data_IF_563513341771
#
_entry.id   IF_563513341771
#
_cell.length_a   1.000
_cell.length_b   1.000
_cell.length_c   1.000
_cell.angle_alpha   90.00
_cell.angle_beta   90.00
_cell.angle_gamma   90.00
#
_symmetry.space_group_name_H-M   'P 1'
#
loop_
_entity.id
_entity.type
_entity.pdbx_description
1 polymer ?
#
# COMPACT_ATOMS: atom_id res chain seq x y z
N UNK A 1 44.88 2.39 29.49
CA UNK A 1 44.75 2.18 27.96
C UNK A 1 43.39 1.58 27.68
N UNK A 2 42.58 2.32 27.54
CA UNK A 2 40.93 2.09 26.74
C UNK A 2 40.59 1.74 25.49
N UNK A 3 40.62 -0.24 25.12
CA UNK A 3 40.20 -0.35 24.10
C UNK A 3 38.58 0.17 23.64
N UNK A 4 38.74 1.02 22.50
CA UNK A 4 37.90 1.20 21.77
C UNK A 4 37.85 0.14 20.90
N UNK A 5 36.81 -0.75 20.98
CA UNK A 5 35.79 -1.60 19.95
C UNK A 5 35.80 -0.88 18.87
N UNK A 6 35.94 -1.19 17.49
CA UNK A 6 36.16 -0.49 16.09
C UNK A 6 34.68 -0.93 15.95
N UNK A 7 33.91 0.34 15.19
CA UNK A 7 32.78 -0.05 14.42
C UNK A 7 32.65 -1.22 13.61
N UNK A 8 31.97 -2.42 13.45
CA UNK A 8 31.94 -3.26 12.20
C UNK A 8 31.74 -2.71 11.18
N UNK A 9 32.82 -2.63 10.05
CA UNK A 9 31.77 -2.10 8.72
C UNK A 9 30.67 -2.51 8.21
N UNK A 10 29.86 -1.63 8.12
CA UNK A 10 28.19 -2.29 7.15
C UNK A 10 28.31 -2.78 6.10
N UNK A 11 29.06 -3.65 5.42
CA UNK A 11 29.03 -4.66 4.70
C UNK A 11 28.25 -5.82 4.02
N UNK A 12 26.93 -6.10 4.73
CA UNK A 12 26.02 -6.61 4.55
C UNK A 12 24.62 -6.39 4.62
N UNK A 13 24.43 -5.46 3.74
CA UNK A 13 23.37 -4.50 2.63
C UNK A 13 23.35 -5.63 1.76
N UNK A 14 22.24 -6.30 1.78
CA UNK A 14 21.67 -7.13 0.95
C UNK A 14 20.74 -6.36 0.01
N UNK A 15 20.69 -7.25 -1.45
CA UNK A 15 19.80 -6.45 -2.33
C UNK A 15 18.75 -5.52 -1.99
N UNK A 16 18.10 -4.16 -2.41
CA UNK A 16 17.31 -4.03 -1.75
C UNK A 16 16.30 -4.20 -2.25
N UNK A 17 14.76 -4.50 -1.71
CA UNK A 17 13.72 -5.36 -1.85
C UNK A 17 13.08 -4.28 -2.95
N UNK A 18 13.11 -3.09 -2.96
CA UNK A 18 12.70 -2.32 -3.93
C UNK A 18 12.98 -1.33 -4.98
N UNK A 19 14.03 -2.29 -5.60
CA UNK A 19 15.40 -1.60 -6.47
C UNK A 19 15.15 -0.21 -7.10
N UNK A 20 13.54 -0.45 -8.14
CA UNK A 20 13.13 0.43 -8.74
C UNK A 20 11.92 0.68 -8.03
N UNK A 21 11.21 1.53 -8.47
CA UNK A 21 9.63 2.33 -7.72
C UNK A 21 9.13 0.85 -8.30
N UNK A 22 8.24 0.61 -7.25
CA UNK A 22 7.23 -0.51 -7.78
C UNK A 22 5.92 -0.58 -8.78
N UNK A 23 5.88 -1.24 -9.59
CA UNK A 23 5.11 -1.35 -10.64
C UNK A 23 3.88 -2.06 -10.27
N UNK A 24 2.56 -1.80 -10.39
CA UNK A 24 1.60 -2.81 -10.23
C UNK A 24 0.04 -2.34 -10.04
N UNK A 25 -0.84 -2.92 -9.77
CA UNK A 25 -2.50 -2.59 -9.72
C UNK A 25 -2.87 -2.25 -8.48
N UNK A 26 -3.67 -1.66 -8.17
CA UNK A 26 -4.53 -1.61 -6.79
C UNK A 26 -5.88 -1.34 -6.77
N UNK A 27 -6.72 -2.42 -6.09
CA UNK A 27 -8.14 -2.45 -6.16
C UNK A 27 -8.86 -0.99 -6.04
N UNK A 28 -8.10 0.22 -5.03
CA UNK A 28 -8.91 0.94 -4.37
C UNK A 28 -10.28 1.95 -5.45
N UNK A 29 -9.56 2.44 -6.41
CA UNK A 29 -9.69 3.18 -7.56
C UNK A 29 -10.68 2.65 -8.60
N UNK A 30 -10.63 1.74 -8.30
CA UNK A 30 -12.35 0.71 -9.76
C UNK A 30 -13.45 -0.01 -8.84
N UNK A 31 -12.32 -0.49 -7.31
CA UNK A 31 -13.43 -1.59 -6.61
C UNK A 31 -13.62 -0.57 -5.36
N UNK A 32 -13.07 0.08 -5.17
CA UNK A 32 -13.31 0.89 -3.19
C UNK A 32 -13.06 -0.17 -2.42
N UNK A 33 -13.44 -0.67 -1.30
CA UNK A 33 -13.36 -1.81 -0.75
C UNK A 33 -14.17 -2.98 -0.73
N UNK A 34 -15.12 -3.05 -2.17
CA UNK A 34 -15.81 -4.37 -2.78
C UNK A 34 -14.92 -5.22 -3.33
N UNK A 35 -13.73 -5.47 -3.52
CA UNK A 35 -12.98 -6.04 -4.82
C UNK A 35 -13.48 -7.91 -4.10
N UNK A 36 -13.74 -8.63 -4.98
CA UNK A 36 -13.73 -9.66 -4.76
C UNK A 36 -12.50 -10.73 -5.56
N UNK A 37 -12.27 -11.99 -5.00
CA UNK A 37 -11.61 -12.86 -5.70
C UNK A 37 -11.87 -13.25 -7.58
N UNK A 38 -12.40 -13.13 -8.06
CA UNK A 38 -12.82 -13.01 -9.12
C UNK A 38 -11.78 -12.19 -10.13
N UNK A 39 -12.68 -10.62 -9.84
CA UNK A 39 -12.63 -9.57 -10.12
C UNK A 39 -10.76 -9.19 -9.72
N UNK A 40 -9.77 -9.89 -8.69
CA UNK A 40 -8.70 -9.94 -8.84
C UNK A 40 -7.73 -10.76 -9.68
N UNK A 41 -8.58 -11.97 -9.46
CA UNK A 41 -7.68 -12.75 -10.73
C UNK A 41 -7.94 -12.12 -12.04
N UNK A 42 -9.00 -11.45 -12.77
CA UNK A 42 -9.40 -11.52 -13.77
C UNK A 42 -8.43 -9.87 -13.89
N UNK A 43 -7.97 -9.12 -12.42
CA UNK A 43 -7.31 -7.98 -13.33
C UNK A 43 -5.50 -8.34 -13.14
N UNK A 44 -5.32 -9.38 -12.61
CA UNK A 44 -4.04 -10.42 -12.87
C UNK A 44 -3.47 -10.81 -14.19
N UNK A 45 -4.72 -11.65 -14.71
CA UNK A 45 -4.81 -12.41 -15.50
C UNK A 45 -4.31 -11.23 -17.36
N UNK A 46 -5.07 -10.30 -16.77
CA UNK A 46 -5.29 -9.24 -17.99
C UNK A 46 -3.38 -8.57 -17.58
N UNK A 47 -3.08 -8.05 -16.50
CA UNK A 47 -1.92 -7.59 -16.18
C UNK A 47 -0.44 -8.44 -17.01
N UNK A 48 -0.67 -9.71 -16.70
CA UNK A 48 0.47 -10.67 -16.96
C UNK A 48 0.62 -11.04 -18.10
N UNK A 49 -0.99 -11.23 -18.99
CA UNK A 49 -0.99 -10.81 -20.70
C UNK A 49 -0.65 -9.86 -21.08
N UNK A 50 -0.81 -8.63 -20.95
CA UNK A 50 -0.70 -7.21 -21.62
C UNK A 50 0.40 -6.13 -20.73
N UNK A 51 0.84 -6.02 -19.56
CA UNK A 51 1.55 -5.48 -18.98
C UNK A 51 3.15 -6.14 -18.11
N UNK A 52 3.01 -7.52 -18.01
CA UNK A 52 4.32 -7.82 -17.47
C UNK A 52 5.54 -7.34 -17.64
N UNK A 53 5.24 -7.95 -18.91
CA UNK A 53 6.71 -7.73 -20.10
C UNK A 53 7.21 -5.97 -20.26
N UNK A 54 6.50 -5.29 -19.63
CA UNK A 54 7.17 -4.13 -19.45
C UNK A 54 7.02 -3.70 -17.98
N UNK A 55 7.25 -4.59 -17.02
CA UNK A 55 7.28 -4.56 -15.75
C UNK A 55 6.27 -4.60 -14.50
N UNK A 56 5.17 -4.45 -15.27
CA UNK A 56 3.82 -4.34 -14.01
C UNK A 56 4.17 -5.61 -13.62
N UNK A 57 3.77 -5.51 -12.24
CA UNK A 57 4.32 -6.83 -11.67
C UNK A 57 3.02 -7.20 -10.14
N UNK A 58 3.05 -5.82 -9.43
CA UNK A 58 1.97 -6.33 -8.17
C UNK A 58 0.80 -6.22 -8.10
N UNK A 59 0.25 -7.36 -7.73
CA UNK A 59 -1.40 -6.98 -7.74
C UNK A 59 -1.96 -7.16 -6.14
N UNK A 60 -2.11 -5.87 -6.31
CA UNK A 60 -2.84 -5.59 -4.50
C UNK A 60 -4.01 -5.28 -4.59
N UNK A 61 -4.33 -5.92 -3.16
CA UNK A 61 -5.75 -6.03 -2.63
C UNK A 61 -5.94 -4.69 -1.98
N UNK A 62 -7.05 -3.72 -1.89
CA UNK A 62 -7.23 -2.57 -1.11
C UNK A 62 -8.10 -2.29 -0.34
N UNK A 63 -8.62 -1.74 0.44
CA UNK A 63 -9.42 -1.56 2.22
C UNK A 63 -10.35 -2.74 2.60
N UNK A 64 -10.23 -3.18 3.28
CA UNK A 64 -11.46 -4.09 3.74
C UNK A 64 -11.51 -5.24 3.41
N UNK A 65 -10.58 -6.13 2.99
CA UNK A 65 -10.74 -7.46 2.34
C UNK A 65 -11.42 -8.14 3.60
N UNK A 66 -11.28 -7.83 4.75
CA UNK A 66 -11.68 -8.31 5.87
C UNK A 66 -13.32 -8.41 6.71
N UNK A 67 -13.64 -7.58 5.82
CA UNK A 67 -14.99 -6.91 6.05
C UNK A 67 -16.22 -7.82 5.07
N UNK A 68 -17.04 -8.72 5.56
CA UNK A 68 -18.03 -9.53 5.08
C UNK A 68 -18.69 -9.20 4.34
N UNK A 69 -19.07 -7.94 4.33
CA UNK A 69 -20.54 -6.85 3.16
C UNK A 69 -19.90 -5.70 3.70
N UNK A 70 -19.20 -5.18 2.34
CA UNK A 70 -18.44 -3.88 2.54
C UNK A 70 -19.44 -3.39 1.53
N UNK A 71 -19.26 -1.66 1.89
CA UNK A 71 -19.91 -0.95 0.96
C UNK A 71 -18.74 -0.40 0.18
N UNK A 72 -19.03 0.05 -0.98
CA UNK A 72 -17.95 0.79 -2.09
C UNK A 72 -17.21 1.82 -0.81
N UNK A 73 -17.72 2.77 -0.17
CA UNK A 73 -17.22 3.48 0.75
C UNK A 73 -16.80 3.46 1.77
N UNK A 74 -16.35 2.48 2.29
CA UNK A 74 -16.33 1.42 3.39
C UNK A 74 -16.85 2.23 4.81
N UNK A 75 -16.04 1.71 5.98
CA UNK A 75 -16.46 2.39 6.98
C UNK A 75 -18.00 2.39 7.70
N UNK A 76 -18.40 1.06 7.35
CA UNK A 76 -19.62 0.90 7.74
C UNK A 76 -20.13 0.41 8.98
N UNK A 77 -20.32 1.51 10.32
CA UNK A 77 -21.09 1.42 11.38
C UNK A 77 -21.22 0.03 12.09
N UNK A 78 -21.87 -0.76 10.78
CA UNK A 78 -22.39 -2.00 10.97
C UNK A 78 -21.54 -3.28 10.77
N UNK A 79 -20.49 -2.70 9.80
CA UNK A 79 -19.17 -3.69 9.51
C UNK A 79 -18.87 -5.18 10.12
N UNK A 80 -19.27 -5.99 9.88
CA UNK A 80 -18.62 -7.52 10.27
C UNK A 80 -17.69 -7.76 9.79
N UNK A 81 -16.98 -8.34 10.13
CA UNK A 81 -15.28 -8.62 10.43
C UNK A 81 -15.03 -9.77 10.31
N UNK A 82 -14.12 -10.35 9.70
CA UNK A 82 -13.93 -12.00 9.90
C UNK A 82 -12.35 -11.77 9.89
N UNK A 83 -12.14 -12.42 11.23
CA UNK A 83 -10.73 -12.63 12.34
C UNK A 83 -10.74 -14.07 11.94
N UNK A 84 -9.51 -14.14 12.41
CA UNK A 84 -9.20 -15.87 13.29
C UNK A 84 -8.87 -16.00 14.93
N UNK A 85 -9.12 -16.93 15.42
CA UNK A 85 -9.16 -17.08 16.71
C UNK A 85 -7.54 -16.60 17.15
N UNK A 86 -6.93 -15.91 16.55
CA UNK A 86 -5.98 -15.51 17.08
C UNK A 86 -6.23 -13.61 17.03
N UNK A 87 -7.21 -13.04 17.24
CA UNK A 87 -8.00 -11.97 16.54
C UNK A 87 -7.07 -11.11 15.75
N UNK A 88 -6.56 -11.78 14.02
CA UNK A 88 -6.00 -11.18 13.22
C UNK A 88 -6.89 -11.68 11.96
N UNK A 89 -7.21 -10.19 11.08
CA UNK A 89 -8.23 -10.26 9.91
C UNK A 89 -7.94 -11.42 8.89
N UNK A 90 -8.93 -12.22 8.36
CA UNK A 90 -8.90 -13.01 7.80
C UNK A 90 -9.94 -12.77 6.48
N UNK A 91 -9.50 -13.04 5.25
CA UNK A 91 -10.33 -12.50 4.32
C UNK A 91 -11.57 -13.74 4.16
N UNK A 92 -12.88 -13.03 4.32
CA UNK A 92 -14.31 -13.78 4.22
C UNK A 92 -14.52 -14.65 3.15
N UNK A 93 -14.63 -15.85 3.14
CA UNK A 93 -15.23 -17.03 2.10
C UNK A 93 -16.02 -16.51 1.70
N UNK A 94 -17.20 -15.54 1.50
CA UNK A 94 -17.92 -15.18 0.35
C UNK A 94 -17.92 -14.18 -0.71
N UNK A 95 -16.66 -13.62 -0.32
CA UNK A 95 -15.80 -12.22 -1.17
C UNK A 95 -14.69 -13.64 -1.82
N UNK A 96 -13.53 -14.17 -0.95
CA UNK A 96 -12.62 -14.59 -1.59
C UNK A 96 -12.96 -16.05 -0.98
N UNK A 97 -13.61 -16.86 -1.78
CA UNK A 97 -14.28 -18.67 -1.96
C UNK A 97 -12.54 -19.51 -1.81
N UNK A 98 -11.33 -19.17 -2.10
CA UNK A 98 -10.30 -20.04 -1.96
C UNK A 98 -9.91 -19.56 -0.51
N UNK A 99 -9.95 -18.79 0.66
CA UNK A 99 -9.89 -18.77 1.69
C UNK A 99 -10.61 -20.00 2.49
N UNK A 100 -11.32 -20.90 2.09
CA UNK A 100 -11.78 -21.50 3.23
C UNK A 100 -11.09 -22.59 3.52
N UNK A 101 -11.49 -23.14 4.57
CA UNK A 101 -10.64 -24.13 5.57
C UNK A 101 -9.68 -23.29 6.03
N UNK A 102 -9.88 -21.82 6.40
CA UNK A 102 -8.49 -20.91 6.95
C UNK A 102 -7.14 -21.05 6.39
N UNK A 103 -7.48 -21.17 4.88
CA UNK A 103 -6.61 -21.11 3.77
C UNK A 103 -6.07 -19.63 3.61
N UNK A 104 -6.90 -18.61 4.15
CA UNK A 104 -6.40 -17.39 3.92
C UNK A 104 -6.17 -16.76 2.52
N UNK A 105 -5.49 -16.13 2.28
CA UNK A 105 -4.91 -15.59 0.57
C UNK A 105 -4.10 -16.70 0.08
N UNK A 106 -3.08 -17.45 0.51
CA UNK A 106 -2.49 -18.18 -0.16
C UNK A 106 -2.69 -18.72 -1.41
N UNK A 107 -4.04 -19.55 -1.74
CA UNK A 107 -4.40 -19.73 -3.10
C UNK A 107 -4.69 -18.80 -3.64
N UNK A 108 -4.78 -17.44 -3.56
CA UNK A 108 -4.86 -16.25 -4.37
C UNK A 108 -3.51 -15.99 -4.40
N UNK A 109 -2.54 -16.17 -3.26
CA UNK A 109 -1.30 -15.68 -3.62
C UNK A 109 -0.94 -16.26 -4.92
N UNK A 110 -0.87 -18.05 -4.52
CA UNK A 110 -0.36 -19.06 -5.35
C UNK A 110 -0.59 -18.65 -7.14
N UNK A 111 -2.20 -18.37 -7.01
CA UNK A 111 -2.10 -18.04 -8.58
C UNK A 111 -1.72 -16.61 -8.88
N UNK A 112 -1.75 -15.76 -8.31
CA UNK A 112 -1.03 -14.60 -8.72
C UNK A 112 0.43 -15.02 -9.05
N UNK A 113 1.02 -15.84 -8.31
CA UNK A 113 2.33 -16.27 -8.53
C UNK A 113 2.69 -16.97 -9.73
N UNK A 114 1.70 -17.65 -9.67
CA UNK A 114 1.47 -18.25 -11.08
C UNK A 114 1.94 -18.26 -12.60
N UNK A 115 1.67 -16.83 -12.62
CA UNK A 115 1.31 -15.62 -14.04
C UNK A 115 2.73 -15.10 -13.74
N UNK A 116 3.08 -15.20 -13.11
CA UNK A 116 4.53 -14.38 -13.03
C UNK A 116 4.86 -13.40 -12.33
N UNK A 117 3.23 -12.45 -11.36
CA UNK A 117 2.97 -11.68 -10.88
C UNK A 117 3.47 -11.48 -9.39
N UNK A 118 3.28 -10.43 -8.46
CA UNK A 118 3.58 -10.65 -6.90
C UNK A 118 2.60 -10.52 -6.36
N UNK A 119 1.72 -10.24 -5.33
CA UNK A 119 0.99 -10.31 -4.37
C UNK A 119 1.09 -9.47 -3.48
N UNK A 120 -0.35 -8.75 -3.15
CA UNK A 120 0.03 -7.35 -2.15
C UNK A 120 -1.21 -7.23 -1.49
N UNK A 121 -1.58 -6.69 0.03
CA UNK A 121 -2.52 -6.62 0.46
C UNK A 121 -2.16 -5.25 1.53
N UNK A 122 -3.73 -4.16 1.26
CA UNK A 122 -3.78 -3.49 2.40
C UNK A 122 -3.64 -4.01 3.80
N UNK A 123 -2.87 -2.98 4.83
CA UNK A 123 -3.67 -3.35 5.91
C UNK A 123 -4.32 -1.60 7.01
N UNK A 124 -4.73 -2.10 7.91
CA UNK A 124 -4.94 -0.73 8.83
C UNK A 124 -3.91 -1.09 9.82
N UNK A 125 -2.97 0.31 10.31
CA UNK A 125 -2.74 0.16 11.32
C UNK A 125 -3.00 -0.24 12.79
N UNK A 126 -2.39 -0.98 13.35
CA UNK A 126 -2.72 -1.13 15.28
C UNK A 126 -3.72 -2.81 15.01
N UNK A 127 -4.46 -2.56 16.05
CA UNK A 127 -5.17 -4.46 15.78
C UNK A 127 -6.71 -3.86 16.22
N UNK A 128 -7.60 -4.92 15.61
CA UNK A 128 -9.13 -5.23 15.25
C UNK A 128 -9.79 -4.53 16.94
N UNK A 129 -10.45 -3.59 16.64
CA UNK A 129 -11.52 -3.18 17.94
C UNK A 129 -12.03 -4.66 18.28
N UNK A 130 -13.05 -5.28 17.69
CA UNK A 130 -13.41 -6.97 17.39
C UNK A 130 -12.86 -7.82 18.76
N UNK A 131 -11.45 -7.57 18.23
CA UNK A 131 -10.49 -8.66 18.79
C UNK A 131 -9.80 -8.05 20.38
N UNK A 132 -9.92 -6.59 20.62
CA UNK A 132 -9.91 -6.58 21.74
C UNK A 132 -11.09 -6.61 23.11
N UNK A 133 -12.26 -6.38 22.49
CA UNK A 133 -13.54 -6.55 23.02
C UNK A 133 -13.41 -8.19 23.06
N UNK A 134 -13.41 -8.99 22.58
CA UNK A 134 -13.20 -10.68 22.66
C UNK A 134 -12.23 -10.98 23.55
N UNK A 135 -11.15 -9.48 23.80
CA UNK A 135 -9.91 -10.19 24.05
C UNK A 135 -9.17 -11.66 23.86
N UNK A 136 -8.91 -11.60 22.44
CA UNK A 136 -8.81 -12.78 21.78
C UNK A 136 -7.15 -12.89 21.99
N UNK A 137 -6.95 -14.18 22.21
CA UNK A 137 -5.15 -14.95 22.23
C UNK A 137 -4.34 -14.03 21.33
N UNK A 138 -3.36 -13.49 21.42
CA UNK A 138 -2.28 -12.95 20.03
C UNK A 138 -1.51 -14.64 20.11
N UNK A 139 -1.33 -15.01 18.63
CA UNK A 139 -0.50 -16.26 18.22
C UNK A 139 1.22 -16.11 18.42
N UNK A 140 1.54 -17.36 19.29
CA UNK A 140 2.70 -17.20 19.29
C UNK A 140 3.00 -16.36 20.62
N UNK A 141 2.30 -16.17 21.30
CA UNK A 141 2.87 -15.24 22.80
C UNK A 141 1.77 -15.37 24.41
N UNK A 142 1.87 -15.24 24.94
CA UNK A 142 0.76 -15.36 26.21
C UNK A 142 -0.20 -14.38 26.31
N UNK A 143 0.72 -13.28 25.44
CA UNK A 143 -0.53 -12.09 25.71
C UNK A 143 -1.81 -12.48 25.36
N UNK A 144 -3.04 -11.02 25.10
CA UNK A 144 -3.96 -11.34 24.66
C UNK A 144 -4.28 -9.63 23.50
N UNK A 145 -5.27 -9.28 22.60
CA UNK A 145 -5.34 -8.40 22.53
C UNK A 145 -5.70 -7.29 23.55
N UNK A 146 -6.31 -7.37 24.50
CA UNK A 146 -6.05 -6.48 25.28
C UNK A 146 -5.33 -5.36 25.65
N UNK A 147 -4.02 -6.45 25.87
CA UNK A 147 -2.35 -6.10 26.56
C UNK A 147 -1.96 -5.83 25.63
N UNK A 148 -1.79 -5.59 24.21
CA UNK A 148 -1.42 -4.97 23.10
C UNK A 148 -2.67 -3.16 22.25
N UNK A 149 -3.24 -3.58 22.75
CA UNK A 149 -4.10 -1.90 22.53
C UNK A 149 -4.03 -1.28 23.40
N UNK A 150 -3.91 0.19 22.38
CA UNK A 150 -3.88 1.80 22.89
C UNK A 150 -5.64 1.72 22.56
N UNK A 151 -6.40 1.88 23.70
CA UNK A 151 -7.81 2.35 23.07
C UNK A 151 -8.29 3.80 23.37
N UNK A 152 -6.69 4.59 23.42
CA UNK A 152 -7.14 6.16 23.22
C UNK A 152 -6.93 6.11 22.04
N UNK A 153 -6.36 5.66 21.08
CA UNK A 153 -6.25 5.95 19.98
C UNK A 153 -6.40 5.31 18.78
N UNK A 154 -6.95 6.08 17.85
CA UNK A 154 -7.60 5.75 16.87
C UNK A 154 -7.38 6.20 15.55
N UNK A 155 -7.92 5.41 14.08
CA UNK A 155 -7.73 6.12 13.48
C UNK A 155 -9.28 7.41 12.90
N UNK A 156 -8.50 8.67 12.19
CA UNK A 156 -9.64 10.01 12.48
C UNK A 156 -10.56 9.17 10.93
N UNK A 157 -10.56 8.58 10.11
CA UNK A 157 -11.13 8.10 8.94
C UNK A 157 -11.89 6.43 9.41
N UNK A 158 -10.97 5.91 9.67
CA UNK A 158 -11.76 4.33 10.05
C UNK A 158 -11.78 4.00 11.39
N UNK A 159 -12.90 3.55 11.80
CA UNK A 159 -13.68 3.43 12.79
C UNK A 159 -12.96 1.57 13.60
N UNK A 160 -11.99 1.30 12.58
CA UNK A 160 -12.26 -0.30 13.19
C UNK A 160 -10.84 -0.81 14.03
N UNK A 161 -9.96 -0.35 13.57
CA UNK A 161 -8.63 -0.31 14.91
C UNK A 161 -8.62 0.39 16.51
N UNK A 162 -8.29 -0.72 17.00
CA UNK A 162 -7.27 0.98 18.12
C UNK A 162 -5.78 0.50 17.77
N UNK A 163 -4.91 1.77 18.39
CA UNK A 163 -3.68 2.05 17.55
C UNK A 163 -3.12 0.31 18.81
N UNK A 164 -1.63 0.24 18.53
CA UNK A 164 -0.92 -0.60 19.65
C UNK A 164 -0.40 0.20 20.14
N UNK A 165 -0.04 -0.29 21.24
CA UNK A 165 0.85 0.22 22.81
C UNK A 165 2.05 -0.38 22.60
N UNK A 166 3.21 0.44 22.26
CA UNK A 166 4.69 0.21 21.84
C UNK A 166 5.36 0.09 23.20
N UNK A 167 4.97 0.70 24.48
CA UNK A 167 5.19 0.47 25.99
C UNK A 167 5.18 -1.16 26.33
N UNK A 168 4.00 -1.69 25.81
CA UNK A 168 3.89 -2.94 26.03
C UNK A 168 4.65 -4.20 25.29
N UNK A 169 5.51 -5.30 25.66
CA UNK A 169 6.09 -6.33 24.95
C UNK A 169 4.65 -6.76 23.96
N UNK A 170 3.11 -6.76 24.28
CA UNK A 170 2.36 -7.68 23.83
C UNK A 170 1.76 -7.01 21.71
N UNK A 171 2.34 -5.74 21.90
CA UNK A 171 2.22 -4.64 20.79
C UNK A 171 3.01 -5.06 19.24
N UNK A 172 4.88 -5.55 19.92
CA UNK A 172 5.40 -5.98 19.02
C UNK A 172 5.06 -7.73 19.03
N UNK A 173 4.90 -8.38 20.07
CA UNK A 173 4.12 -9.79 19.52
C UNK A 173 2.76 -9.77 18.85
N UNK A 174 1.78 -8.86 18.69
CA UNK A 174 0.98 -9.13 17.68
C UNK A 174 1.17 -8.61 16.55
N UNK A 175 2.19 -7.63 16.20
CA UNK A 175 2.77 -7.09 14.82
C UNK A 175 3.89 -8.49 14.47
N UNK A 176 4.11 -9.22 15.13
CA UNK A 176 4.89 -10.52 14.83
C UNK A 176 3.75 -11.54 14.27
N UNK A 177 2.94 -11.60 15.05
CA UNK A 177 1.66 -12.86 14.71
C UNK A 177 1.19 -12.30 13.07
N UNK A 178 0.87 -10.97 13.15
CA UNK A 178 0.17 -10.81 11.63
C UNK A 178 1.48 -10.75 10.70
N UNK A 179 2.48 -10.14 10.87
CA UNK A 179 3.70 -10.29 9.91
C UNK A 179 3.79 -12.10 9.65
N UNK A 180 3.81 -12.92 10.74
CA UNK A 180 3.78 -14.55 9.92
C UNK A 180 2.74 -15.09 9.62
N UNK A 181 1.50 -14.56 9.35
CA UNK A 181 0.05 -14.79 8.80
C UNK A 181 0.13 -14.16 7.36
N UNK A 182 0.56 -12.86 7.11
CA UNK A 182 0.91 -12.63 5.98
C UNK A 182 2.12 -13.53 4.95
N UNK A 183 3.02 -13.16 5.75
CA UNK A 183 4.24 -14.42 5.04
C UNK A 183 3.88 -15.96 4.51
N UNK A 184 3.04 -16.20 5.53
CA UNK A 184 2.78 -17.68 5.50
C UNK A 184 1.07 -17.70 4.22
N UNK A 185 1.20 -16.67 3.96
CA UNK A 185 -0.04 -16.25 2.43
C UNK A 185 0.98 -16.28 1.10
N UNK A 186 2.26 -16.02 1.42
CA UNK A 186 3.16 -15.70 0.69
C UNK A 186 3.09 -13.99 -0.08
N UNK A 187 2.65 -13.68 0.55
CA UNK A 187 2.57 -11.70 0.85
C UNK A 187 3.61 -10.95 0.08
N UNK A 188 3.98 -10.41 -1.08
CA UNK A 188 5.00 -9.39 -1.43
C UNK A 188 5.35 -8.13 -0.88
N UNK A 189 3.77 -7.45 -0.71
CA UNK A 189 3.45 -5.68 -0.52
C UNK A 189 2.72 -5.77 0.55
N UNK A 190 3.00 -5.15 1.42
CA UNK A 190 1.94 -4.26 2.73
C UNK A 190 1.87 -3.05 2.36
N UNK A 191 0.54 -2.49 1.99
CA UNK A 191 0.35 -0.98 2.04
C UNK A 191 -0.50 -0.82 3.55
N UNK A 192 0.22 0.12 4.17
CA UNK A 192 -0.09 -0.40 6.26
C UNK A 192 -0.53 1.55 5.92
N UNK A 193 -1.47 1.38 6.55
CA UNK A 193 -2.51 2.93 6.15
C UNK A 193 -3.16 2.94 8.04
N UNK A 194 -3.00 4.79 7.27
CA UNK A 194 -3.85 5.23 8.90
C UNK A 194 -2.14 5.09 9.41
N UNK A 195 -1.31 5.45 9.19
CA UNK A 195 0.12 5.68 9.78
C UNK A 195 1.12 6.22 9.52
N UNK A 196 1.15 7.14 8.49
CA UNK A 196 2.27 8.05 8.18
C UNK A 196 1.96 9.43 7.93
N UNK A 197 0.41 9.89 8.40
CA UNK A 197 -0.21 11.36 8.60
C UNK A 197 -1.00 11.07 9.78
N UNK A 198 -1.53 12.33 10.18
CA UNK A 198 -2.68 13.01 11.31
C UNK A 198 -2.67 12.16 12.23
N UNK A 199 -1.69 11.45 13.17
CA UNK A 199 -0.21 11.72 13.07
C UNK A 199 0.56 10.76 12.59
N UNK A 200 1.66 11.28 12.44
CA UNK A 200 2.37 10.15 12.16
C UNK A 200 3.34 8.83 12.85
N UNK A 201 3.22 7.68 12.59
CA UNK A 201 2.98 6.72 14.05
C UNK A 201 3.93 5.80 13.78
N UNK A 202 5.39 6.18 14.60
CA UNK A 202 6.61 6.17 14.40
C UNK A 202 7.06 4.99 15.34
N UNK A 203 6.16 4.31 16.24
CA UNK A 203 6.03 2.95 16.84
C UNK A 203 5.76 1.55 16.20
N UNK A 204 4.41 2.40 15.76
CA UNK A 204 4.15 1.44 14.50
C UNK A 204 4.82 0.58 13.27
N UNK A 205 5.23 1.66 13.04
CA UNK A 205 5.90 1.37 11.93
C UNK A 205 7.61 0.88 11.93
N UNK A 206 8.02 0.98 13.06
CA UNK A 206 8.81 0.40 13.35
C UNK A 206 8.93 -1.29 13.98
N UNK A 207 7.70 -0.92 14.58
CA UNK A 207 7.40 -2.75 14.98
C UNK A 207 6.86 -3.50 13.70
N UNK A 208 6.18 -3.13 13.34
CA UNK A 208 5.39 -3.44 11.70
C UNK A 208 6.93 -3.81 10.81
N UNK A 209 7.30 -3.02 10.69
CA UNK A 209 8.89 -3.38 9.62
C UNK A 209 9.73 -4.57 10.54
N UNK A 210 9.90 -4.42 11.38
CA UNK A 210 10.77 -5.25 12.33
C UNK A 210 10.03 -7.01 12.36
N UNK A 211 9.02 -6.82 12.74
CA UNK A 211 8.25 -7.85 12.46
C UNK A 211 8.17 -8.42 10.48
N UNK A 212 7.94 -7.74 9.83
CA UNK A 212 8.20 -8.49 8.51
C UNK A 212 9.36 -8.94 8.17
N UNK A 213 10.66 -8.68 8.68
CA UNK A 213 11.81 -8.98 8.41
C UNK A 213 12.27 -9.95 9.58
N UNK A 214 11.79 -10.28 10.36
CA UNK A 214 11.30 -11.78 11.14
C UNK A 214 11.26 -13.01 10.21
N UNK A 215 10.18 -12.68 9.69
CA UNK A 215 9.42 -13.65 8.84
C UNK A 215 10.67 -14.16 7.82
N UNK A 216 11.77 -13.74 7.61
CA UNK A 216 12.57 -14.31 6.64
C UNK A 216 12.11 -13.78 4.84
N UNK A 217 10.62 -13.40 4.70
CA UNK A 217 10.32 -12.87 3.54
C UNK A 217 10.86 -11.61 2.87
N UNK A 218 10.83 -11.78 1.75
CA UNK A 218 10.85 -10.22 1.20
C UNK A 218 9.26 -9.69 1.13
N UNK A 219 8.84 -9.15 2.21
CA UNK A 219 8.05 -7.88 2.07
C UNK A 219 8.04 -6.86 1.90
N UNK A 220 7.64 -5.95 0.38
CA UNK A 220 7.91 -4.04 0.31
C UNK A 220 7.27 -4.02 1.09
N UNK A 221 7.42 -2.82 2.20
CA UNK A 221 6.67 -1.87 3.10
C UNK A 221 5.94 -0.57 2.33
N UNK A 222 5.20 -0.46 2.08
CA UNK A 222 4.33 0.90 1.50
C UNK A 222 3.72 1.77 2.93
N UNK A 223 3.45 3.32 3.07
CA UNK A 223 3.42 3.97 3.79
C UNK A 223 2.38 4.68 3.62
N UNK A 224 0.46 4.85 4.45
CA UNK A 224 -0.24 5.17 4.03
C UNK A 224 -0.74 6.01 4.91
N UNK A 225 -1.83 7.16 5.01
CA UNK A 225 -1.97 8.03 3.85
C UNK A 225 -0.60 9.08 3.94
N UNK A 226 -0.65 10.15 3.08
CA UNK A 226 0.11 11.28 2.79
C UNK A 226 -0.85 12.46 3.63
N UNK A 227 -0.14 13.65 3.42
CA UNK A 227 0.81 13.95 3.28
C UNK A 227 2.22 13.60 4.47
N UNK A 228 3.06 12.64 4.19
CA UNK A 228 3.88 12.08 5.17
C UNK A 228 4.95 13.49 5.44
N UNK A 229 5.81 13.47 6.78
CA UNK A 229 6.42 14.72 7.00
C UNK A 229 7.41 14.60 6.72
N UNK A 230 8.43 15.63 6.20
CA UNK A 230 9.81 16.00 6.04
C UNK A 230 10.69 15.09 6.83
N UNK A 231 10.70 15.61 8.02
CA UNK A 231 11.55 15.26 8.90
C UNK A 231 11.56 14.13 9.33
N UNK A 232 10.91 13.25 9.30
CA UNK A 232 10.90 11.55 9.24
C UNK A 232 11.09 10.67 8.13
N UNK A 233 12.00 11.85 6.68
CA UNK A 233 12.53 10.77 5.70
C UNK A 233 13.89 10.12 5.88
N UNK A 234 14.21 10.14 7.40
CA UNK A 234 15.97 9.34 7.81
C UNK A 234 15.11 7.88 8.35
N UNK A 235 13.85 7.62 9.32
CA UNK A 235 13.08 6.80 9.51
C UNK A 235 12.20 6.06 8.20
N UNK A 236 11.41 6.88 7.48
CA UNK A 236 11.01 5.86 6.62
C UNK A 236 11.84 5.37 5.50
N UNK A 237 13.28 5.84 5.36
CA UNK A 237 14.34 4.95 4.59
C UNK A 237 14.64 3.61 5.27
N UNK A 238 14.97 3.91 6.67
CA UNK A 238 15.08 2.51 7.84
C UNK A 238 13.62 1.96 7.63
N UNK A 239 12.84 2.10 7.28
CA UNK A 239 11.44 1.20 8.00
C UNK A 239 10.47 0.67 6.45
N UNK A 240 10.74 1.46 5.90
CA UNK A 240 9.63 1.16 4.63
C UNK A 240 11.19 1.43 3.10
N UNK A 241 9.68 1.11 1.95
CA UNK A 241 10.61 1.10 0.71
C UNK A 241 9.75 2.44 0.30
N UNK A 242 8.50 2.10 0.49
CA UNK A 242 7.47 3.82 -0.50
C UNK A 242 6.28 4.44 0.90
N UNK A 243 6.59 5.79 0.64
CA UNK A 243 5.63 6.67 1.66
C UNK A 243 4.61 7.67 0.82
N UNK A 244 3.10 7.54 0.88
CA UNK A 244 2.68 8.62 0.34
C UNK A 244 3.14 10.11 0.38
N UNK A 245 3.09 11.08 -0.31
CA UNK A 245 3.63 12.34 -0.07
C UNK A 245 2.66 13.33 -0.32
N UNK A 246 1.08 12.48 -0.04
CA UNK A 246 -0.24 13.40 -0.45
C UNK A 246 -0.87 12.80 0.33
N UNK A 247 -2.52 13.23 0.61
CA UNK A 247 -3.58 12.31 0.37
C UNK A 247 -4.19 12.08 -0.69
N UNK A 248 -5.20 11.15 -0.80
CA UNK A 248 -5.05 10.44 -2.23
C UNK A 248 -5.36 11.43 -3.10
N UNK A 249 -4.78 10.76 -4.35
CA UNK A 249 -5.11 11.12 -5.79
C UNK A 249 -6.20 10.47 -6.40
N UNK A 250 -6.75 11.58 -7.58
CA UNK A 250 -7.67 11.16 -7.84
C UNK A 250 -7.95 11.94 -9.41
N UNK A 251 -8.81 11.22 -10.06
CA UNK A 251 -9.05 12.07 -11.57
C UNK A 251 -9.43 13.70 -11.73
N UNK A 252 -8.72 14.21 -11.18
CA UNK A 252 -9.33 15.69 -11.26
C UNK A 252 -7.85 16.88 -11.07
N UNK A 253 -7.78 17.80 -11.74
CA UNK A 253 -6.67 18.72 -11.91
C UNK A 253 -6.57 19.36 -10.06
N UNK A 254 -7.19 20.50 -9.96
CA UNK A 254 -7.00 20.93 -8.58
C UNK A 254 -8.06 20.67 -7.48
N UNK A 255 -7.83 20.11 -6.72
CA UNK A 255 -8.83 20.03 -5.14
C UNK A 255 -8.85 21.68 -4.84
N UNK A 256 -10.33 21.50 -4.52
CA UNK A 256 -10.77 22.68 -3.35
C UNK A 256 -11.34 22.07 -1.77
N UNK A 257 -10.74 21.17 -1.52
CA UNK A 257 -10.54 20.72 -0.15
C UNK A 257 -9.51 19.98 -0.13
N UNK A 258 -9.39 19.09 1.41
CA UNK A 258 -8.18 18.70 1.64
C UNK A 258 -8.06 17.08 1.15
N UNK A 259 -9.19 16.38 0.90
CA UNK A 259 -9.65 15.63 -0.01
C UNK A 259 -10.32 15.27 -0.59
N UNK A 260 -10.44 14.81 -1.99
CA UNK A 260 -8.88 13.78 -2.72
C UNK A 260 -8.05 14.88 -2.92
N UNK A 261 -6.95 14.45 -3.56
CA UNK A 261 -6.13 15.84 -4.34
C UNK A 261 -5.58 15.38 -5.90
N UNK A 262 -5.94 16.32 -6.36
CA UNK A 262 -5.65 16.39 -7.82
C UNK A 262 -4.39 16.28 -8.51
N UNK A 263 -4.09 16.11 -9.87
CA UNK A 263 -2.93 16.25 -10.40
C UNK A 263 -1.85 17.16 -10.42
N UNK A 264 -2.62 18.52 -11.10
CA UNK A 264 -2.13 20.24 -10.87
C UNK A 264 -1.46 20.41 -9.35
N UNK A 265 -2.35 19.48 -8.20
CA UNK A 265 -1.73 19.43 -6.71
C UNK A 265 -0.46 18.83 -6.13
N UNK A 266 0.08 17.60 -7.21
CA UNK A 266 1.32 17.35 -7.12
C UNK A 266 2.49 18.22 -7.49
N UNK A 267 2.47 18.74 -8.37
CA UNK A 267 3.49 19.51 -8.90
C UNK A 267 4.55 20.08 -7.55
N UNK A 268 4.04 20.55 -6.69
CA UNK A 268 4.60 21.55 -5.77
C UNK A 268 5.29 20.37 -4.60
N UNK A 269 4.77 19.47 -5.18
CA UNK A 269 5.31 18.30 -3.64
C UNK A 269 5.85 17.54 -4.24
N UNK A 270 6.01 16.75 -5.37
CA UNK A 270 6.69 16.43 -6.24
C UNK A 270 8.23 17.13 -6.16
N UNK A 271 8.11 18.47 -6.93
CA UNK A 271 9.54 19.31 -6.72
C UNK A 271 10.22 19.43 -5.27
N UNK A 272 9.90 19.57 -3.98
CA UNK A 272 9.74 18.60 -2.80
C UNK A 272 10.45 17.78 -2.30
N UNK A 273 10.10 16.69 -2.80
CA UNK A 273 10.23 15.32 -2.68
C UNK A 273 11.13 14.94 -3.59
N UNK A 274 11.58 15.28 -4.64
CA UNK A 274 12.17 14.29 -5.73
C UNK A 274 13.69 14.06 -5.26
N UNK A 275 14.37 14.88 -4.49
CA UNK A 275 15.77 14.78 -3.76
C UNK A 275 15.80 13.86 -3.08
N UNK A 276 15.05 12.92 -2.17
CA UNK A 276 14.42 11.80 -1.10
C UNK A 276 14.50 10.80 -2.16
N UNK A 277 14.44 10.49 -3.85
CA UNK A 277 13.75 9.18 -4.20
C UNK A 277 15.44 8.60 -4.43
N UNK A 278 15.41 7.53 -3.99
CA UNK A 278 16.98 6.32 -3.90
C UNK A 278 16.34 5.06 -4.18
N UNK A 279 17.02 4.12 -4.90
CA UNK A 279 17.11 2.77 -5.33
C UNK A 279 16.90 1.99 -3.37
N UNK A 280 15.44 1.50 -3.26
CA UNK A 280 15.01 1.06 -2.01
C UNK A 280 13.89 1.78 -1.63
N UNK A 281 13.96 2.97 -1.92
CA UNK A 281 12.99 4.25 -1.21
C UNK A 281 13.03 5.03 -1.49
N UNK A 282 10.80 4.88 -2.11
CA UNK A 282 9.90 5.79 -2.98
C UNK A 282 9.18 6.69 -2.31
N UNK A 283 9.78 7.83 -2.37
CA UNK A 283 8.41 9.23 -1.92
C UNK A 283 7.31 8.82 -3.29
N UNK A 284 5.88 8.61 -2.63
CA UNK A 284 5.26 7.84 -3.82
C UNK A 284 3.63 9.24 -3.61
N UNK A 285 3.78 9.47 -5.00
CA UNK A 285 3.17 10.35 -5.62
C UNK A 285 1.42 9.84 -5.90
N UNK A 286 1.02 8.50 -5.07
CA UNK A 286 -0.29 7.53 -4.95
C UNK A 286 -0.37 7.19 -6.63
N UNK A 287 -1.35 6.11 -6.39
CA UNK A 287 -2.28 5.27 -7.49
C UNK A 287 -2.56 6.43 -8.69
N UNK A 288 -2.66 5.66 -10.13
CA UNK A 288 -2.79 6.53 -11.47
C UNK A 288 -4.38 5.87 -11.62
N UNK A 289 -5.18 6.97 -11.21
CA UNK A 289 -6.80 7.12 -11.61
C UNK A 289 -7.10 7.04 -13.48
N UNK A 290 -6.65 6.33 -14.23
CA UNK A 290 -6.36 5.87 -15.41
C UNK A 290 -7.22 4.85 -16.00
N UNK A 291 -7.94 5.28 -16.92
CA UNK A 291 -8.60 3.68 -17.28
C UNK A 291 -10.01 4.20 -16.53
N UNK A 292 -10.82 3.04 -16.56
CA UNK A 292 -12.25 3.04 -16.38
C UNK A 292 -12.10 2.60 -14.53
N UNK A 293 -12.62 3.65 -13.75
CA UNK A 293 -12.45 3.54 -12.44
C UNK A 293 -14.11 3.12 -12.12
N UNK A 294 -14.12 2.19 -12.09
CA UNK A 294 -15.57 1.13 -11.26
C UNK A 294 -14.88 -0.44 -11.70
N UNK A 295 -16.24 -0.96 -10.88
CA UNK A 295 -17.95 -0.96 -10.87
C UNK A 295 -17.95 0.19 -9.28
N UNK A 296 -17.57 0.15 -8.68
CA UNK A 296 -17.56 0.65 -7.36
C UNK A 296 -16.22 1.63 -6.56
N UNK A 297 -16.13 2.58 -7.79
CA UNK A 297 -14.42 3.43 -7.17
C UNK A 297 -14.48 3.58 -5.64
N UNK A 298 -13.31 3.97 -4.97
CA UNK A 298 -13.51 4.20 -3.52
C UNK A 298 -13.74 6.06 -3.19
N UNK A 299 -13.89 6.67 -4.40
CA UNK A 299 -14.63 7.98 -4.67
C UNK A 299 -15.03 7.74 -6.13
N UNK A 300 -16.59 9.11 -5.34
CA UNK A 300 -17.13 9.04 -6.48
C UNK A 300 -18.32 7.93 -7.24
N UNK A 301 -18.68 8.08 -8.56
CA UNK A 301 -19.67 7.11 -8.89
C UNK A 301 -18.52 6.59 -10.08
N UNK A 302 -19.21 5.54 -10.36
CA UNK A 302 -18.17 4.41 -11.72
C UNK A 302 -18.25 5.45 -12.76
N UNK A 303 -17.16 5.37 -13.57
CA UNK A 303 -16.54 6.08 -14.46
C UNK A 303 -15.56 6.45 -15.13
N UNK A 304 -15.35 6.92 -16.74
CA UNK A 304 -13.72 6.59 -17.30
C UNK A 304 -12.99 7.80 -16.43
N UNK A 305 -12.03 7.71 -16.20
CA UNK A 305 -11.17 8.78 -15.54
C UNK A 305 -11.81 9.94 -16.46
N UNK A 306 -11.59 10.74 -15.53
CA UNK A 306 -12.37 12.57 -16.15
C UNK A 306 -10.84 13.15 -16.49
N UNK A 307 -9.90 12.76 -16.48
CA UNK A 307 -8.30 13.44 -16.84
C UNK A 307 -8.34 13.38 -18.80
N UNK A 308 -8.58 14.38 -19.25
CA UNK A 308 -7.94 14.50 -20.26
C UNK A 308 -7.00 13.59 -21.22
N UNK A 309 -6.71 13.25 -21.86
CA UNK A 309 -5.23 12.80 -22.76
C UNK A 309 -4.08 13.43 -22.66
N UNK A 310 -4.12 14.68 -22.49
CA UNK A 310 -3.22 15.40 -22.01
C UNK A 310 -3.12 15.40 -20.99
N UNK A 311 -3.90 15.57 -19.82
CA UNK A 311 -3.24 15.53 -18.10
C UNK A 311 -2.91 13.76 -17.79
N UNK A 312 -3.64 12.72 -18.56
CA UNK A 312 -3.07 11.54 -18.33
C UNK A 312 -1.53 11.28 -19.36
N UNK A 313 -0.88 12.16 -19.85
CA UNK A 313 0.43 11.81 -20.79
C UNK A 313 0.81 12.97 -19.18
N UNK A 314 0.44 14.02 -18.80
CA UNK A 314 1.29 14.74 -17.95
C UNK A 314 1.28 14.21 -16.40
N UNK A 315 0.36 13.33 -16.26
CA UNK A 315 0.19 12.08 -15.18
C UNK A 315 1.53 11.27 -15.02
N UNK A 316 1.35 10.62 -15.86
CA UNK A 316 2.44 9.95 -16.29
C UNK A 316 3.87 10.21 -16.54
N UNK A 317 4.35 11.29 -17.51
CA UNK A 317 5.55 11.92 -17.37
C UNK A 317 6.01 12.72 -16.15
N UNK A 318 5.02 12.90 -15.02
CA UNK A 318 5.03 13.98 -14.14
C UNK A 318 5.47 12.63 -12.82
N UNK A 319 4.93 11.29 -12.74
CA UNK A 319 5.14 10.18 -12.03
C UNK A 319 6.56 9.99 -12.07
N UNK A 320 7.07 9.07 -13.95
CA UNK A 320 8.14 8.54 -13.97
C UNK A 320 9.34 9.74 -13.94
N UNK A 321 9.07 10.51 -14.39
CA UNK A 321 10.51 11.48 -14.28
C UNK A 321 10.79 11.82 -12.88
N UNK A 322 9.68 12.18 -11.78
CA UNK A 322 9.87 11.71 -9.79
C UNK A 322 9.63 10.70 -9.64
N UNK A 323 10.33 9.28 -10.30
CA UNK A 323 10.03 7.97 -10.10
C UNK A 323 9.04 7.82 -8.96
N UNK A 324 7.96 8.14 -8.50
CA UNK A 324 7.04 7.49 -8.25
C UNK A 324 6.87 6.02 -8.25
N UNK A 325 6.09 5.45 -7.39
CA UNK A 325 5.57 3.51 -7.68
C UNK A 325 4.46 4.47 -8.78
N UNK A 326 4.31 3.12 -9.46
CA UNK A 326 3.12 3.31 -10.56
C UNK A 326 2.43 2.60 -10.46
N UNK A 327 0.97 2.62 -9.77
CA UNK A 327 0.29 1.47 -9.08
C UNK A 327 -1.07 1.69 -9.78
N UNK A 328 -1.53 1.22 -11.05
CA UNK A 328 -2.59 1.45 -11.95
C UNK A 328 -4.04 1.20 -10.93
N UNK A 329 -5.23 2.21 -10.82
CA UNK A 329 -6.08 2.05 -10.04
C UNK A 329 -7.42 1.75 -10.71
N UNK A 330 -6.91 1.80 -12.10
CA UNK A 330 -8.36 1.37 -13.15
C UNK A 330 -8.48 -0.22 -12.91
N UNK A 331 -9.66 -0.58 -13.68
CA UNK A 331 -10.41 -1.96 -14.04
C UNK A 331 -9.50 -2.44 -15.04
N UNK A 332 -8.39 -3.03 -14.90
CA UNK A 332 -7.81 -3.36 -16.35
C UNK A 332 -8.45 -3.92 -17.59
N UNK A 333 -9.46 -4.79 -16.96
CA UNK A 333 -9.93 -5.80 -18.67
C UNK A 333 -11.22 -4.73 -19.23
N UNK A 334 -10.95 -3.56 -18.54
CA UNK A 334 -11.92 -2.51 -19.24
C UNK A 334 -11.07 -1.56 -19.89
N UNK A 335 -9.41 -1.60 -20.18
CA UNK A 335 -9.05 -1.34 -20.60
C UNK A 335 -8.83 -0.55 -21.85
N UNK A 336 -8.92 0.48 -22.72
CA UNK A 336 -9.07 0.85 -24.17
C UNK A 336 -7.40 0.49 -24.66
N UNK A 337 -7.61 0.93 -25.91
CA UNK A 337 -6.35 0.98 -26.65
C UNK A 337 -5.58 2.03 -26.46
N UNK A 338 -5.95 3.28 -26.14
CA UNK A 338 -5.55 4.66 -25.27
C UNK A 338 -4.71 4.31 -24.14
N UNK A 339 -5.29 3.90 -23.04
CA UNK A 339 -4.81 3.50 -21.79
C UNK A 339 -3.97 2.28 -21.94
N UNK A 340 -3.88 1.64 -22.70
CA UNK A 340 -2.99 -0.09 -23.09
C UNK A 340 -1.57 1.04 -23.70
N UNK A 341 -1.94 1.86 -24.20
CA UNK A 341 -0.82 2.32 -25.13
C UNK A 341 0.23 3.14 -23.88
N UNK A 342 -0.26 3.91 -23.16
CA UNK A 342 0.33 4.60 -22.15
C UNK A 342 1.07 3.69 -21.16
N UNK A 343 0.36 2.57 -20.58
CA UNK A 343 0.91 2.04 -19.39
C UNK A 343 1.92 0.71 -20.12
N UNK A 344 2.14 1.15 -21.54
CA UNK A 344 2.95 0.34 -22.26
C UNK A 344 4.15 0.89 -22.97
N UNK A 345 4.30 1.92 -22.94
CA UNK A 345 5.59 3.43 -23.40
C UNK A 345 7.04 3.01 -22.59
N UNK A 346 7.46 2.18 -22.94
CA UNK A 346 8.69 1.54 -22.98
C UNK A 346 9.39 3.18 -22.81
N UNK A 347 9.79 3.75 -23.44
CA UNK A 347 10.47 5.26 -23.01
C UNK A 347 10.03 5.46 -22.02
N UNK A 348 9.04 5.63 -21.47
CA UNK A 348 8.20 6.66 -20.08
C UNK A 348 8.65 5.39 -18.67
N UNK A 349 8.73 4.52 -19.11
CA UNK A 349 8.75 3.50 -18.00
C UNK A 349 10.30 3.17 -18.44
N UNK A 350 10.99 3.42 -19.16
CA UNK A 350 12.41 3.37 -18.90
C UNK A 350 12.91 4.50 -17.94
N UNK A 351 11.81 5.52 -18.00
CA UNK A 351 12.47 7.01 -17.26
C UNK A 351 12.33 6.51 -15.82
N UNK A 352 11.30 6.20 -15.07
CA UNK A 352 10.75 6.08 -14.20
C UNK A 352 11.53 4.41 -13.41
N UNK A 353 12.06 3.96 -14.63
CA UNK A 353 12.97 2.38 -13.46
C UNK A 353 14.33 2.71 -13.85
N UNK A 354 15.15 3.50 -14.44
CA UNK A 354 16.14 4.08 -14.46
C UNK A 354 16.96 5.31 -14.77
N UNK A 355 15.73 6.43 -14.41
CA UNK A 355 16.30 7.49 -14.37
C UNK A 355 17.07 8.18 -13.08
N UNK A 356 17.96 9.04 -12.89
CA UNK A 356 18.67 9.34 -11.85
C UNK A 356 18.67 11.43 -11.30
N UNK A 357 18.77 11.57 -10.41
CA UNK A 357 18.83 13.14 -10.64
C UNK A 357 18.13 14.13 -11.47
N UNK A 358 16.59 13.38 -10.88
CA UNK A 358 15.44 14.08 -10.78
C UNK A 358 15.45 15.25 -10.14
N UNK A 359 14.69 16.57 -10.83
CA UNK A 359 14.75 17.81 -9.82
C UNK A 359 14.05 18.87 -10.74
N UNK A 360 13.42 19.66 -10.16
CA UNK A 360 12.91 21.02 -10.59
C UNK A 360 13.76 21.73 -11.12
N UNK A 361 13.82 22.10 -12.54
CA UNK A 361 14.63 22.98 -12.55
C UNK A 361 14.47 24.47 -12.45
N UNK A 362 13.25 25.21 -12.69
CA UNK A 362 13.00 26.50 -12.32
C UNK A 362 11.90 26.09 -11.46
N UNK A 363 11.32 26.60 -10.53
CA UNK A 363 10.84 27.37 -9.31
C UNK A 363 10.16 29.11 -9.74
N UNK A 364 8.84 29.11 -9.85
CA UNK A 364 8.74 30.12 -9.80
C UNK A 364 7.43 30.26 -9.30
N UNK A 365 7.51 32.08 -8.47
CA UNK A 365 6.11 32.49 -7.80
C UNK A 365 5.37 32.70 -7.81
N UNK A 366 4.78 31.91 -9.83
CA UNK A 366 3.76 32.67 -10.28
C UNK A 366 2.88 31.47 -10.42
#
# INVERSE_FOLDING_TARGET
MTNYATPQSSSDRGTPLAKTPPMGWNSWDSYGTTVNEEQVKTNARWMADHLKSSGWEYVVVDMEWFVLDPSPSGNSAKAQFSLDEHGRYTPPVNRFPSAAQGAGFKPLAEYIHSLGLKFGIHILRGIPKLAVDKNLPIEGSPFRAGDAANTNETCPWNPDNYGTNATQPAAQAYYDSIARLYAGWDVDLIKADCISSRPYKSDDIRMLSSALRKTGRAIVLSLSPGAAPLDKVPEMREYAQMWRISDDVWDLWHSTVDYPQGLGDQFPRIAQWAQYSQPGHWPDADMLPIGYLGPAPGWGKPRWTRLTHDEQRTLLTLWSIFRSPLMIGGNLPSSDAWTTSLLNNADVLAIDQHATSARAVLTTDK
#
